data_IF_526716702778
#
_entry.id   IF_526716702778
#
_cell.length_a   1.000
_cell.length_b   1.000
_cell.length_c   1.000
_cell.angle_alpha   90.00
_cell.angle_beta   90.00
_cell.angle_gamma   90.00
#
_symmetry.space_group_name_H-M   'P 1'
#
loop_
_entity.id
_entity.type
_entity.pdbx_description
1 polymer ?
#
# COMPACT_ATOMS: atom_id res chain seq x y z
N UNK A 1 1.70 -18.00 -12.73
CA UNK A 1 2.24 -18.62 -11.15
C UNK A 1 1.31 -17.02 -10.73
N UNK A 2 0.06 -17.84 -9.78
CA UNK A 2 -0.84 -16.75 -8.78
C UNK A 2 0.16 -16.32 -7.66
N UNK A 3 -0.58 -14.73 -7.85
CA UNK A 3 0.16 -14.29 -6.33
C UNK A 3 -0.60 -13.51 -5.62
N UNK A 4 -0.71 -13.73 -4.46
CA UNK A 4 -1.46 -12.97 -3.77
C UNK A 4 -0.50 -12.10 -2.46
N UNK A 5 -1.65 -11.02 -2.40
CA UNK A 5 -1.09 -9.76 -1.22
C UNK A 5 -2.78 -9.80 -0.31
N UNK A 6 -2.51 -10.67 0.99
CA UNK A 6 -3.96 -10.37 1.74
C UNK A 6 -3.85 -9.13 2.60
N UNK A 7 -4.46 -8.69 2.42
CA UNK A 7 -3.92 -7.11 3.28
C UNK A 7 -5.28 -7.26 4.52
N UNK A 8 -5.23 -6.11 5.15
CA UNK A 8 -6.78 -5.89 6.04
C UNK A 8 -7.73 -5.96 5.37
N UNK A 9 -8.26 -5.89 4.18
CA UNK A 9 -9.89 -5.27 4.19
C UNK A 9 -10.00 -6.06 2.87
N UNK A 10 -8.57 -6.75 1.86
CA UNK A 10 -9.26 -7.27 0.29
C UNK A 10 -7.71 -8.30 0.24
N UNK A 11 -8.61 -8.99 -0.81
CA UNK A 11 -7.35 -10.14 -1.49
C UNK A 11 -6.73 -9.16 -2.92
N UNK A 12 -5.87 -9.00 -2.94
CA UNK A 12 -5.25 -8.49 -4.75
C UNK A 12 -3.92 -9.87 -4.77
N UNK A 13 -4.93 -10.14 -5.97
CA UNK A 13 -4.33 -11.75 -6.73
C UNK A 13 -3.87 -10.95 -8.29
N UNK A 14 -2.93 -11.58 -8.19
CA UNK A 14 -1.86 -10.67 -9.76
C UNK A 14 -1.67 -12.10 -10.41
N UNK A 15 -2.29 -12.85 -11.63
CA UNK A 15 -2.32 -13.45 -12.39
C UNK A 15 -1.28 -13.53 -13.50
N UNK A 16 0.03 -13.05 -13.44
CA UNK A 16 0.72 -12.68 -14.67
C UNK A 16 0.75 -11.94 -15.72
N UNK A 17 -0.63 -10.82 -15.32
CA UNK A 17 -1.29 -9.63 -16.48
C UNK A 17 -1.57 -8.87 -15.62
N UNK A 18 -2.45 -8.94 -14.81
CA UNK A 18 -3.66 -7.62 -14.08
C UNK A 18 -3.55 -8.43 -12.33
N UNK A 19 -4.36 -7.46 -11.61
CA UNK A 19 -4.74 -7.45 -10.63
C UNK A 19 -6.15 -7.32 -10.10
N UNK A 20 -6.58 -8.17 -9.57
CA UNK A 20 -7.56 -8.40 -9.04
C UNK A 20 -7.61 -8.14 -7.39
N UNK A 21 -9.03 -7.76 -7.17
CA UNK A 21 -9.37 -7.08 -5.86
C UNK A 21 -10.88 -8.07 -5.49
N UNK A 22 -10.55 -8.67 -4.48
CA UNK A 22 -11.61 -9.59 -4.12
C UNK A 22 -11.78 -9.16 -2.66
N UNK A 23 -12.74 -9.48 -2.27
CA UNK A 23 -13.61 -9.80 -0.86
C UNK A 23 -12.69 -11.45 -0.45
N UNK A 24 -12.37 -11.55 0.61
CA UNK A 24 -11.86 -12.83 0.92
C UNK A 24 -12.92 -13.83 1.03
N UNK A 25 -13.93 -14.12 1.14
CA UNK A 25 -15.13 -15.01 0.27
C UNK A 25 -14.92 -15.42 -1.04
N UNK A 26 -14.61 -14.22 -1.60
CA UNK A 26 -15.06 -14.44 -3.20
C UNK A 26 -13.07 -15.01 -3.54
N UNK A 27 -12.03 -14.18 -3.29
CA UNK A 27 -11.25 -15.18 -3.44
C UNK A 27 -10.54 -16.40 -3.03
N UNK A 28 -11.60 -16.69 -1.92
CA UNK A 28 -11.34 -18.25 -1.46
C UNK A 28 -12.07 -18.93 -2.58
N UNK A 29 -13.50 -18.65 -3.09
CA UNK A 29 -14.23 -19.40 -3.48
C UNK A 29 -13.51 -19.64 -5.03
N UNK A 30 -13.50 -18.50 -5.60
CA UNK A 30 -12.61 -18.53 -6.76
C UNK A 30 -11.57 -19.28 -7.12
N UNK A 31 -10.50 -19.28 -5.86
CA UNK A 31 -8.83 -20.00 -5.96
C UNK A 31 -8.86 -20.82 -5.44
N UNK A 32 -9.37 -21.03 -4.61
CA UNK A 32 -8.97 -22.50 -3.78
C UNK A 32 -8.39 -23.56 -4.26
N UNK A 33 -8.99 -23.64 -5.77
CA UNK A 33 -8.52 -25.09 -6.24
C UNK A 33 -7.18 -24.69 -6.73
N UNK A 34 -6.40 -23.66 -7.40
CA UNK A 34 -5.10 -22.99 -7.83
C UNK A 34 -4.18 -23.32 -6.90
N UNK A 35 -3.10 -23.52 -7.63
CA UNK A 35 -1.83 -22.79 -6.70
C UNK A 35 -1.55 -21.72 -6.83
N UNK A 36 -1.16 -21.09 -5.50
CA UNK A 36 -1.31 -19.34 -5.45
C UNK A 36 0.18 -19.48 -4.14
N UNK A 37 0.80 -18.53 -4.01
CA UNK A 37 1.93 -18.15 -3.34
C UNK A 37 1.69 -16.96 -2.77
N UNK A 38 1.62 -17.24 -1.56
CA UNK A 38 0.75 -15.64 -1.01
C UNK A 38 1.45 -15.00 0.03
N UNK A 39 1.08 -13.35 0.37
CA UNK A 39 2.16 -12.69 1.24
C UNK A 39 0.88 -12.21 2.48
N UNK A 40 0.50 -11.93 3.69
CA UNK A 40 -0.12 -11.73 4.43
C UNK A 40 -0.14 -10.90 5.81
N UNK A 41 -0.83 -9.99 6.07
CA UNK A 41 -0.79 -8.96 7.23
C UNK A 41 -1.83 -9.16 8.34
N UNK A 42 -3.07 -10.31 7.67
CA UNK A 42 -3.98 -10.34 8.25
C UNK A 42 -4.08 -11.85 9.28
N UNK A 43 -3.54 -11.65 10.47
CA UNK A 43 -3.44 -12.48 11.38
C UNK A 43 -4.36 -13.62 11.70
N UNK A 44 -5.96 -13.10 11.82
CA UNK A 44 -6.93 -13.62 12.13
C UNK A 44 -7.48 -14.44 10.93
N UNK A 45 -7.36 -14.48 9.40
CA UNK A 45 -7.60 -15.43 8.32
C UNK A 45 -6.55 -16.69 8.56
N UNK A 46 -5.62 -16.75 8.60
CA UNK A 46 -4.56 -17.18 8.74
C UNK A 46 -4.92 -18.97 8.68
N UNK A 47 -5.41 -19.19 9.60
CA UNK A 47 -5.78 -20.35 10.23
C UNK A 47 -6.57 -21.15 8.80
N UNK A 48 -7.67 -20.22 7.92
CA UNK A 48 -8.53 -20.72 7.55
C UNK A 48 -7.65 -20.83 6.01
N UNK A 49 -7.00 -19.85 5.74
CA UNK A 49 -6.21 -20.32 4.66
C UNK A 49 -5.14 -20.75 4.48
N UNK A 50 -4.44 -21.53 5.78
CA UNK A 50 -3.44 -22.60 6.05
C UNK A 50 -3.88 -24.00 5.64
N UNK A 51 -5.39 -24.11 5.72
CA UNK A 51 -6.49 -25.55 5.39
C UNK A 51 -5.91 -25.53 3.94
N UNK A 52 -5.87 -24.46 3.28
CA UNK A 52 -5.84 -24.76 1.99
C UNK A 52 -4.58 -24.84 0.98
N UNK A 53 -4.92 -26.46 0.89
CA UNK A 53 -3.55 -27.26 0.85
C UNK A 53 -2.35 -26.65 -0.52
N UNK A 54 -2.71 -25.85 -1.64
CA UNK A 54 -2.54 -25.72 -2.77
C UNK A 54 -2.29 -24.32 -2.85
N UNK A 55 -2.26 -23.38 -1.27
CA UNK A 55 -1.60 -22.19 -1.29
C UNK A 55 -0.49 -22.15 -0.29
N UNK A 56 0.61 -21.26 -0.67
CA UNK A 56 1.35 -21.49 -0.17
C UNK A 56 2.05 -20.12 0.30
N UNK A 57 2.00 -20.00 2.05
CA UNK A 57 2.63 -18.63 2.79
C UNK A 57 3.88 -18.71 2.34
N UNK A 58 4.52 -17.04 1.73
CA UNK A 58 5.72 -17.13 1.73
C UNK A 58 6.34 -15.96 2.51
N UNK A 59 5.33 -15.21 3.36
CA UNK A 59 5.84 -14.28 4.24
C UNK A 59 7.25 -14.32 4.79
N UNK A 60 7.10 -15.30 5.46
CA UNK A 60 9.02 -15.48 6.07
C UNK A 60 10.20 -15.65 4.84
N UNK A 61 10.23 -15.72 3.46
CA UNK A 61 11.24 -15.65 2.44
C UNK A 61 11.36 -13.79 2.04
N UNK A 62 9.79 -13.11 2.51
CA UNK A 62 10.26 -11.33 2.38
C UNK A 62 11.12 -10.72 3.48
N UNK A 63 12.41 -10.44 3.02
CA UNK A 63 13.61 -9.77 3.85
C UNK A 63 13.97 -8.47 3.57
N UNK A 64 13.94 -7.65 3.95
CA UNK A 64 15.26 -6.19 3.80
C UNK A 64 15.95 -6.14 5.01
N UNK A 65 17.04 -5.30 4.30
CA UNK A 65 18.04 -4.98 4.97
C UNK A 65 17.60 -4.08 5.98
N UNK A 66 17.67 -4.10 7.35
CA UNK A 66 17.81 -3.15 8.32
C UNK A 66 16.31 -3.18 8.72
N UNK A 67 14.93 -3.87 8.76
CA UNK A 67 14.04 -4.48 8.81
C UNK A 67 13.73 -4.20 10.21
N UNK A 68 12.55 -3.72 10.76
CA UNK A 68 12.39 -3.89 12.41
C UNK A 68 11.26 -5.16 12.82
N UNK A 69 11.31 -5.70 13.64
CA UNK A 69 10.77 -7.01 13.85
C UNK A 69 9.08 -6.70 13.57
N UNK A 70 8.12 -5.80 13.69
CA UNK A 70 6.93 -5.57 13.81
C UNK A 70 6.69 -4.97 12.29
N UNK A 71 8.25 -5.10 11.24
CA UNK A 71 7.03 -4.18 9.48
C UNK A 71 6.48 -5.52 9.53
N UNK A 72 4.86 -4.87 8.52
CA UNK A 72 4.42 -5.19 7.47
C UNK A 72 4.81 -6.18 6.86
N UNK A 73 4.56 -7.25 6.03
CA UNK A 73 5.40 -8.00 5.00
C UNK A 73 4.85 -7.42 3.48
N UNK A 74 3.96 -6.74 3.55
CA UNK A 74 3.17 -6.12 2.41
C UNK A 74 4.23 -4.61 2.05
N UNK A 75 4.76 -4.19 3.21
CA UNK A 75 5.52 -3.06 2.91
C UNK A 75 7.17 -3.70 2.55
N UNK A 76 7.35 -4.66 3.24
CA UNK A 76 8.56 -5.26 2.98
C UNK A 76 8.80 -5.78 1.54
N UNK A 77 7.51 -6.30 0.64
CA UNK A 77 7.79 -6.47 -0.50
C UNK A 77 7.87 -5.61 -0.97
N UNK A 78 6.94 -4.64 -1.00
CA UNK A 78 7.15 -3.30 -1.42
C UNK A 78 8.26 -2.11 -1.77
N UNK A 79 9.05 -2.58 -0.76
CA UNK A 79 10.18 -2.22 -0.34
C UNK A 79 11.51 -2.67 -1.53
N UNK A 80 11.43 -4.00 -1.96
CA UNK A 80 12.14 -4.91 -2.72
C UNK A 80 11.99 -4.96 -4.24
N UNK A 81 11.21 -4.22 -4.48
CA UNK A 81 10.46 -3.44 -6.03
C UNK A 81 11.95 -3.06 -6.70
N UNK A 82 12.74 -1.87 -5.67
CA UNK A 82 13.90 -0.61 -6.32
C UNK A 82 14.63 -0.56 -5.16
N UNK A 83 15.57 -0.54 -5.68
CA UNK A 83 16.38 -0.61 -4.42
C UNK A 83 17.08 0.73 -3.58
N UNK A 84 16.72 1.70 -4.28
CA UNK A 84 16.18 3.40 -4.12
C UNK A 84 15.17 3.64 -4.33
N UNK A 85 14.30 4.39 -3.63
CA UNK A 85 12.98 5.19 -3.90
C UNK A 85 12.63 5.22 -2.17
N UNK A 86 11.31 6.68 -2.55
CA UNK A 86 10.40 6.30 -1.68
C UNK A 86 8.91 5.59 -2.12
N UNK A 87 8.49 4.64 -1.12
CA UNK A 87 7.29 3.86 -1.39
C UNK A 87 6.15 4.72 -0.78
N UNK A 88 5.07 4.40 -1.33
CA UNK A 88 3.73 5.14 -0.40
C UNK A 88 2.84 4.33 -1.36
N UNK A 89 2.04 3.63 -0.33
CA UNK A 89 0.96 2.48 -0.50
C UNK A 89 0.01 3.46 0.05
N UNK A 90 -0.90 3.96 -0.73
CA UNK A 90 -2.39 4.72 0.13
C UNK A 90 -3.30 3.98 0.14
N UNK A 91 -3.55 3.25 1.15
CA UNK A 91 -5.16 2.49 0.74
C UNK A 91 -5.21 3.04 2.26
N UNK A 92 -6.18 1.33 2.79
CA UNK A 92 -6.45 1.78 4.61
C UNK A 92 -5.85 2.71 5.72
N UNK A 93 -4.50 2.46 5.69
CA UNK A 93 -3.76 2.98 6.00
C UNK A 93 -2.81 3.58 5.09
N UNK A 94 -1.85 4.83 4.91
CA UNK A 94 -1.17 5.16 4.28
C UNK A 94 0.81 5.10 4.49
N UNK A 95 0.69 3.86 3.83
CA UNK A 95 2.66 3.75 4.42
C UNK A 95 3.14 4.59 3.59
N UNK A 96 4.67 5.33 4.32
CA UNK A 96 5.73 5.73 3.41
C UNK A 96 6.84 5.17 4.30
N UNK A 97 7.88 4.55 2.96
CA UNK A 97 8.96 3.64 3.28
C UNK A 97 9.85 3.96 2.36
N UNK A 98 11.17 4.53 3.09
CA UNK A 98 12.60 4.77 2.33
C UNK A 98 13.32 3.71 2.12
N UNK A 99 13.65 3.93 0.90
CA UNK A 99 14.72 2.83 0.76
C UNK A 99 16.01 3.71 0.46
N UNK A 100 17.48 3.31 0.58
CA UNK A 100 18.41 3.58 -0.23
C UNK A 100 19.43 3.08 -0.32
N UNK A 101 20.25 2.32 -1.82
CA UNK A 101 20.94 1.43 -2.06
C UNK A 101 20.58 -0.52 -1.33
N UNK A 102 19.14 -0.74 -1.60
CA UNK A 102 18.62 -1.61 -0.60
C UNK A 102 18.91 -2.05 0.78
N UNK A 103 18.70 -0.66 1.41
CA UNK A 103 19.01 -0.67 2.91
C UNK A 103 17.49 0.21 3.46
N UNK A 104 16.87 -0.33 4.23
CA UNK A 104 15.74 0.32 4.59
C UNK A 104 16.32 1.60 5.75
N UNK A 105 15.78 2.64 5.22
CA UNK A 105 16.12 4.08 6.55
C UNK A 105 15.04 4.38 7.03
N UNK A 106 13.76 3.80 7.08
CA UNK A 106 12.74 3.87 8.04
C UNK A 106 11.50 4.89 6.96
N UNK A 107 9.92 4.52 7.70
CA UNK A 107 9.18 5.20 6.92
C UNK A 107 8.07 5.45 8.63
N UNK A 108 7.04 5.90 7.63
CA UNK A 108 6.10 6.41 8.60
C UNK A 108 4.59 5.88 8.40
N UNK A 109 3.42 6.23 8.81
CA UNK A 109 2.20 5.56 8.59
C UNK A 109 0.96 6.75 8.98
N UNK A 110 0.39 6.77 7.98
CA UNK A 110 -0.74 7.57 8.34
C UNK A 110 -2.16 7.16 8.25
N UNK A 111 -3.10 7.67 9.08
CA UNK A 111 -4.30 7.01 8.90
C UNK A 111 -4.49 7.27 7.18
N UNK A 112 -5.30 6.26 6.52
CA UNK A 112 -5.96 6.33 4.74
C UNK A 112 -6.89 7.74 4.47
N UNK A 113 -6.71 8.06 3.51
CA UNK A 113 -7.59 9.46 3.54
C UNK A 113 -9.35 8.96 4.11
N UNK A 114 -10.31 8.17 3.56
CA UNK A 114 -11.31 8.17 3.98
C UNK A 114 -11.18 7.78 6.17
N UNK A 115 -10.13 7.01 6.56
CA UNK A 115 -10.27 7.17 8.14
C UNK A 115 -9.66 8.61 8.20
N UNK A 116 -9.15 9.41 7.23
CA UNK A 116 -8.87 11.13 7.87
C UNK A 116 -10.71 11.84 8.18
N UNK A 117 -11.08 11.57 7.11
CA UNK A 117 -12.26 12.37 6.81
C UNK A 117 -12.95 11.91 7.75
N UNK A 118 -13.14 10.79 7.93
CA UNK A 118 -14.43 9.81 9.06
C UNK A 118 -13.86 10.45 10.65
N UNK A 119 -12.79 11.16 10.85
CA UNK A 119 -12.59 11.78 12.25
C UNK A 119 -13.08 13.58 11.96
N UNK A 120 -12.89 14.11 11.31
CA UNK A 120 -13.84 15.45 11.10
C UNK A 120 -15.36 14.60 11.11
N UNK A 121 -15.59 13.78 10.25
CA UNK A 121 -17.04 13.75 10.64
C UNK A 121 -17.37 13.48 12.47
N UNK A 122 -16.13 12.76 13.07
CA UNK A 122 -16.36 12.46 14.40
C UNK A 122 -16.26 13.70 15.41
N UNK A 123 -16.08 15.19 14.82
CA UNK A 123 -15.88 16.03 15.65
C UNK A 123 -17.56 17.25 15.38
N UNK A 124 -17.61 17.25 14.27
CA UNK A 124 -18.97 17.68 14.16
C UNK A 124 -19.80 17.35 12.39
N UNK A 125 -21.36 17.02 12.81
CA UNK A 125 -21.69 17.17 11.28
C UNK A 125 -21.42 18.23 10.38
N UNK A 126 -21.19 18.89 10.84
CA UNK A 126 -20.87 20.14 9.64
C UNK A 126 -19.51 19.88 9.26
N UNK A 127 -18.24 19.25 9.66
CA UNK A 127 -17.19 18.92 9.39
C UNK A 127 -17.04 17.18 8.27
N UNK A 128 -18.52 16.72 8.54
CA UNK A 128 -18.75 15.35 7.65
C UNK A 128 -19.36 15.87 5.89
N UNK A 129 -17.58 15.91 5.19
CA UNK A 129 -17.63 16.28 3.96
C UNK A 129 -16.92 14.99 2.47
N UNK A 130 -17.10 15.06 1.89
CA UNK A 130 -16.37 14.15 0.77
C UNK A 130 -14.78 15.10 0.40
N UNK A 131 -14.29 14.13 0.38
CA UNK A 131 -12.57 14.48 -0.17
C UNK A 131 -13.09 15.44 -1.38
N UNK A 132 -12.60 17.02 -1.62
CA UNK A 132 -12.23 17.37 -2.99
C UNK A 132 -10.94 17.01 -3.79
N UNK A 133 -11.16 16.26 -4.36
CA UNK A 133 -10.01 15.53 -5.52
C UNK A 133 -9.77 16.57 -6.32
N UNK A 134 -10.35 17.60 -6.91
CA UNK A 134 -9.82 18.69 -7.50
C UNK A 134 -9.00 19.71 -6.70
N UNK A 135 -8.70 19.61 -5.32
CA UNK A 135 -8.40 20.49 -4.77
C UNK A 135 -6.65 21.39 -5.24
N UNK A 136 -6.78 22.82 -5.11
CA UNK A 136 -5.49 22.79 -5.87
C UNK A 136 -4.05 23.23 -4.09
N UNK A 137 -3.38 23.12 -3.79
CA UNK A 137 -2.83 23.56 -2.88
C UNK A 137 -1.96 24.69 -2.91
N UNK A 138 -2.18 25.58 -3.78
CA UNK A 138 -1.62 27.00 -4.44
C UNK A 138 -1.92 27.90 -3.79
N UNK A 139 -3.08 27.52 -3.50
CA UNK A 139 -4.01 29.02 -2.57
C UNK A 139 -4.76 28.17 -0.81
N UNK A 140 -4.99 29.48 -0.38
CA UNK A 140 -6.03 28.90 0.92
C UNK A 140 -6.91 28.61 0.47
N UNK A 141 -7.89 27.42 0.30
CA UNK A 141 -9.29 27.40 0.62
C UNK A 141 -9.85 28.36 1.41
N UNK A 142 -11.17 28.52 0.69
CA UNK A 142 -12.12 29.53 1.51
C UNK A 142 -13.45 28.58 1.89
N UNK A 143 -13.55 27.13 1.85
CA UNK A 143 -15.00 26.83 2.12
C UNK A 143 -14.29 25.52 2.95
N UNK A 144 -14.91 24.50 4.08
CA UNK A 144 -15.13 23.88 5.11
C UNK A 144 -14.37 22.86 4.06
N UNK A 145 -15.08 22.35 2.97
CA UNK A 145 -14.68 21.09 2.33
C UNK A 145 -13.47 21.02 1.63
N UNK A 146 -13.11 22.22 0.95
CA UNK A 146 -11.75 22.53 0.51
C UNK A 146 -10.95 22.70 1.90
N UNK A 147 -10.84 23.67 3.01
CA UNK A 147 -10.33 22.93 4.10
C UNK A 147 -9.51 22.04 4.84
N UNK A 148 -10.65 20.90 4.66
CA UNK A 148 -10.27 19.89 5.27
C UNK A 148 -9.65 18.91 3.99
N UNK A 149 -10.05 19.43 3.10
CA UNK A 149 -9.49 18.37 1.74
C UNK A 149 -8.19 18.83 1.75
N UNK A 150 -7.33 20.04 1.43
CA UNK A 150 -6.43 20.93 2.00
C UNK A 150 -5.59 20.44 3.27
N UNK A 151 -6.17 20.40 3.95
CA UNK A 151 -4.91 20.17 5.22
C UNK A 151 -4.68 18.77 5.50
N UNK A 152 -5.49 17.77 4.67
CA UNK A 152 -5.13 16.36 5.07
C UNK A 152 -4.28 16.28 3.53
N UNK A 153 -4.14 16.96 2.37
CA UNK A 153 -3.34 16.82 1.30
C UNK A 153 -2.06 17.43 1.30
N UNK A 154 -2.02 18.61 2.03
CA UNK A 154 -1.11 19.26 1.87
C UNK A 154 -0.41 18.48 3.27
N UNK A 155 -0.41 18.26 4.25
CA UNK A 155 0.25 17.41 5.33
C UNK A 155 0.49 16.18 4.85
N UNK A 156 0.33 15.70 4.03
CA UNK A 156 0.84 14.49 3.34
C UNK A 156 2.03 14.76 2.68
N UNK A 157 1.51 15.74 1.30
CA UNK A 157 2.84 16.20 0.99
C UNK A 157 3.88 16.89 1.61
N UNK A 158 3.90 17.60 2.47
CA UNK A 158 4.84 18.15 3.22
C UNK A 158 5.53 17.01 3.84
N UNK A 159 5.10 16.58 4.43
CA UNK A 159 6.01 15.29 5.16
C UNK A 159 6.53 14.20 3.78
N UNK A 160 5.77 13.79 3.38
CA UNK A 160 6.84 13.48 1.80
C UNK A 160 7.89 14.22 1.55
N UNK A 161 7.07 15.44 0.86
CA UNK A 161 8.47 16.03 -0.07
C UNK A 161 9.90 16.86 1.34
N UNK A 162 9.24 16.30 2.44
CA UNK A 162 10.59 16.83 3.74
C UNK A 162 11.80 15.75 3.02
N UNK A 163 11.09 14.29 3.10
CA UNK A 163 11.82 13.08 2.96
C UNK A 163 12.24 12.28 1.56
N UNK A 164 11.82 13.10 0.28
CA UNK A 164 12.16 12.54 -0.84
C UNK A 164 13.40 13.07 -1.57
N UNK A 165 13.96 14.37 -0.86
CA UNK A 165 15.19 14.26 -1.31
C UNK A 165 15.71 14.80 -2.82
N UNK A 166 14.83 14.49 -3.92
CA UNK A 166 14.76 14.40 -5.17
C UNK A 166 14.59 12.88 -5.49
N UNK A 167 14.46 11.65 -4.54
CA UNK A 167 14.33 10.37 -4.94
C UNK A 167 13.01 10.44 -5.68
N UNK A 168 12.81 8.81 -5.98
CA UNK A 168 12.04 8.58 -7.05
C UNK A 168 10.81 8.40 -6.25
N UNK A 169 9.52 8.92 -6.62
CA UNK A 169 8.25 8.43 -5.81
C UNK A 169 7.45 7.33 -6.28
N UNK A 170 7.57 6.41 -5.64
CA UNK A 170 6.60 5.14 -6.29
C UNK A 170 5.24 4.88 -5.26
N UNK A 171 4.32 5.14 -5.83
CA UNK A 171 2.52 5.01 -5.62
C UNK A 171 2.21 3.73 -5.87
N UNK A 172 1.58 3.26 -5.17
CA UNK A 172 0.42 1.94 -4.97
C UNK A 172 -1.02 2.29 -4.51
N UNK A 173 -1.74 1.04 -4.36
CA UNK A 173 -3.03 1.67 -3.34
C UNK A 173 -4.31 2.27 -4.13
N UNK A 174 -5.34 1.76 -3.85
CA UNK A 174 -6.59 2.71 -4.08
C UNK A 174 -6.58 3.98 -4.39
N UNK A 175 -5.79 4.87 -3.59
CA UNK A 175 -5.92 6.21 -3.48
C UNK A 175 -4.41 6.73 -3.91
N UNK A 176 -3.54 5.49 -4.22
CA UNK A 176 -2.23 6.46 -4.65
C UNK A 176 -2.13 6.99 -5.71
N UNK A 177 -3.12 6.66 -7.23
CA UNK A 177 -3.26 7.54 -8.10
C UNK A 177 -3.59 8.89 -8.77
N UNK A 178 -4.55 8.80 -6.78
CA UNK A 178 -5.09 10.26 -6.53
C UNK A 178 -3.88 11.58 -5.83
N UNK A 179 -3.33 10.17 -4.97
CA UNK A 179 -2.00 11.05 -4.66
C UNK A 179 -0.84 10.96 -5.73
N UNK A 180 -0.45 10.85 -6.30
CA UNK A 180 0.61 10.94 -7.15
C UNK A 180 0.81 11.86 -8.14
N UNK A 181 -0.36 12.09 -8.09
CA UNK A 181 -0.91 13.67 -9.06
C UNK A 181 0.00 15.13 -8.12
N UNK A 182 0.18 14.74 -7.35
CA UNK A 182 0.86 15.93 -6.19
C UNK A 182 2.14 16.32 -6.37
N UNK A 183 2.86 15.44 -7.32
CA UNK A 183 4.18 15.18 -7.15
C UNK A 183 4.80 14.65 -8.16
N UNK A 184 5.84 15.42 -8.41
CA UNK A 184 6.65 15.99 -10.09
C UNK A 184 7.21 14.61 -10.54
N UNK A 185 7.79 14.05 -9.56
CA UNK A 185 8.79 13.23 -9.81
C UNK A 185 8.44 11.60 -9.03
N UNK A 186 7.19 11.32 -9.51
CA UNK A 186 5.99 10.39 -9.27
C UNK A 186 5.66 9.36 -10.31
N UNK A 187 5.59 8.20 -9.93
CA UNK A 187 4.75 6.93 -10.76
C UNK A 187 4.06 6.55 -10.01
N UNK A 188 2.63 5.85 -10.01
CA UNK A 188 1.80 4.96 -9.77
C UNK A 188 1.62 3.76 -10.66
N UNK A 189 1.95 3.01 -9.83
CA UNK A 189 2.43 1.46 -10.11
C UNK A 189 1.50 0.58 -8.95
N UNK A 190 0.56 -0.24 -9.83
CA UNK A 190 -0.52 -1.09 -8.73
C UNK A 190 0.36 -2.71 -8.39
N UNK A 191 1.28 -2.66 -9.33
CA UNK A 191 2.11 -4.30 -9.42
C UNK A 191 3.27 -4.13 -8.58
N UNK A 192 3.46 -3.59 -7.98
CA UNK A 192 4.99 -2.90 -6.93
C UNK A 192 5.27 -3.95 -6.25
N UNK A 193 4.01 -4.37 -5.07
CA UNK A 193 4.20 -5.68 -4.10
C UNK A 193 4.22 -6.87 -4.75
N UNK A 194 4.12 -6.97 -5.96
CA UNK A 194 3.84 -8.02 -6.54
C UNK A 194 5.50 -8.16 -7.32
N UNK A 195 6.03 -7.15 -7.80
CA UNK A 195 7.26 -6.97 -8.05
C UNK A 195 8.65 -7.47 -6.88
N UNK A 196 8.29 -6.94 -5.83
CA UNK A 196 8.64 -7.30 -4.71
C UNK A 196 8.60 -8.63 -4.23
N UNK A 197 7.61 -9.46 -4.53
CA UNK A 197 7.35 -10.72 -4.19
C UNK A 197 8.18 -11.41 -5.36
N UNK A 198 8.24 -11.24 -6.43
CA UNK A 198 8.57 -11.70 -7.31
C UNK A 198 10.17 -11.72 -7.50
N UNK A 199 10.99 -10.55 -7.19
CA UNK A 199 12.00 -10.08 -6.51
C UNK A 199 12.47 -11.47 -5.57
N UNK A 200 12.05 -11.58 -4.12
CA UNK A 200 11.83 -12.38 -3.41
C UNK A 200 12.12 -13.71 -3.59
N UNK A 201 11.34 -14.38 -4.65
CA UNK A 201 11.49 -15.65 -5.43
C UNK A 201 12.56 -15.59 -6.07
N UNK A 202 13.14 -14.94 -6.94
CA UNK A 202 14.54 -14.88 -7.85
C UNK A 202 14.75 -15.97 -7.08
N UNK A 203 15.08 -17.12 -8.28
CA UNK A 203 16.35 -18.24 -8.05
C UNK A 203 15.82 -19.38 -7.01
N UNK A 204 14.27 -19.20 -6.86
CA UNK A 204 13.78 -20.20 -6.03
C UNK A 204 12.63 -20.49 -6.57
N UNK A 205 13.04 -22.13 -6.85
CA UNK A 205 12.00 -22.85 -7.67
C UNK A 205 10.65 -23.60 -6.44
N UNK A 206 9.90 -22.43 -6.02
CA UNK A 206 9.04 -22.20 -4.53
C UNK A 206 7.33 -22.09 -4.92
N UNK A 207 7.54 -21.48 -6.56
CA UNK A 207 5.93 -21.23 -6.54
C UNK A 207 5.83 -21.58 -8.32
#
# INVERSE_FOLDING_TARGET
MLLADIGNTHFHIYNGKTVEHLSYDNAIAKYKSEELCYISVKHQLLKEIEQIKNWKNISSLIKIKNEYETMGVDRKALCLSHDTAIFIDAGSAITVDVMQKGIYQGGYIFPGLKAMLNSYAGISSVLDVELNKQISLEQLPTTTKDGISYGIIASIKALIDKHSHGSKLYFTGGDGKFLSTFFKNSVYNELLVFEGIREALKDKNIC
#
